data_IF_609912277719
#
_entry.id   IF_609912277719
#
_cell.length_a   1.000
_cell.length_b   1.000
_cell.length_c   1.000
_cell.angle_alpha   90.00
_cell.angle_beta   90.00
_cell.angle_gamma   90.00
#
_symmetry.space_group_name_H-M   'P 1'
#
loop_
_entity.id
_entity.type
_entity.pdbx_description
1 polymer ?
#
# COMPACT_ATOMS: atom_id res chain seq x y z
N UNK A 1 -13.81 -24.00 -18.54
CA UNK A 1 -13.73 -23.56 -17.10
C UNK A 1 -14.20 -22.91 -16.81
N UNK A 2 -14.85 -22.43 -15.50
CA UNK A 2 -15.56 -21.70 -14.94
C UNK A 2 -14.03 -20.45 -14.44
N UNK A 3 -13.97 -18.96 -14.95
CA UNK A 3 -13.65 -18.59 -13.98
C UNK A 3 -13.73 -18.51 -12.37
N UNK A 4 -13.34 -19.15 -11.27
CA UNK A 4 -13.32 -18.63 -10.13
C UNK A 4 -13.60 -16.90 -9.44
N UNK A 5 -14.59 -16.35 -9.34
CA UNK A 5 -14.32 -14.98 -9.13
C UNK A 5 -14.00 -14.75 -7.53
N UNK A 6 -13.76 -16.00 -6.72
CA UNK A 6 -13.59 -15.75 -5.21
C UNK A 6 -12.52 -14.66 -5.25
N UNK A 7 -11.06 -14.74 -5.70
CA UNK A 7 -9.55 -14.44 -5.45
C UNK A 7 -9.61 -13.08 -6.23
N UNK A 8 -10.69 -12.54 -6.94
CA UNK A 8 -10.83 -11.26 -7.36
C UNK A 8 -11.43 -10.77 -6.60
N UNK A 9 -12.71 -11.26 -6.19
CA UNK A 9 -13.35 -10.44 -5.51
C UNK A 9 -12.65 -10.22 -4.20
N UNK A 10 -12.35 -10.55 -3.47
CA UNK A 10 -11.50 -10.75 -2.31
C UNK A 10 -10.41 -10.12 -2.84
N UNK A 11 -9.40 -9.90 -4.06
CA UNK A 11 -8.63 -8.62 -3.70
C UNK A 11 -9.48 -7.11 -4.11
N UNK A 12 -10.16 -7.16 -4.63
CA UNK A 12 -11.09 -5.86 -4.56
C UNK A 12 -11.26 -5.37 -3.40
N UNK A 13 -12.10 -6.51 -2.32
CA UNK A 13 -12.72 -6.10 -1.08
C UNK A 13 -11.11 -5.69 -0.22
N UNK A 14 -10.33 -6.82 -0.16
CA UNK A 14 -8.97 -6.30 0.56
C UNK A 14 -8.24 -5.13 0.23
N UNK A 15 -8.38 -4.54 -0.97
CA UNK A 15 -7.59 -3.37 -1.66
C UNK A 15 -8.61 -2.25 -1.00
N UNK A 16 -10.12 -2.26 -0.75
CA UNK A 16 -10.78 -1.26 0.37
C UNK A 16 -10.98 -1.42 0.78
N UNK A 17 -10.67 -2.39 2.27
CA UNK A 17 -10.15 -1.87 3.51
C UNK A 17 -8.90 -1.47 3.69
N UNK A 18 -7.57 -1.88 2.77
CA UNK A 18 -6.12 -1.53 3.26
C UNK A 18 -6.49 -0.07 2.95
N UNK A 19 -7.05 0.33 1.86
CA UNK A 19 -7.31 2.26 1.52
C UNK A 19 -7.59 2.68 3.18
N UNK A 20 -9.03 1.75 3.82
CA UNK A 20 -9.13 2.63 5.29
C UNK A 20 -8.23 2.32 6.13
N UNK A 21 -7.58 1.70 6.07
CA UNK A 21 -6.40 1.16 7.17
C UNK A 21 -5.48 2.29 6.79
N UNK A 22 -4.79 2.13 5.35
CA UNK A 22 -4.11 2.94 5.45
C UNK A 22 -4.34 4.31 5.52
N UNK A 23 -5.80 5.04 5.30
CA UNK A 23 -5.82 6.49 5.82
C UNK A 23 -5.62 6.62 7.19
N UNK A 24 -6.55 5.72 8.59
CA UNK A 24 -6.16 6.12 9.07
C UNK A 24 -4.81 5.92 10.48
N UNK A 25 -3.81 4.82 9.92
CA UNK A 25 -2.59 4.94 10.16
C UNK A 25 -1.80 5.53 9.47
N UNK A 26 -1.64 6.31 8.39
CA UNK A 26 -1.00 7.66 8.30
C UNK A 26 -1.48 8.86 9.23
N UNK A 27 -3.24 9.00 9.65
CA UNK A 27 -3.63 10.30 10.01
C UNK A 27 -3.24 9.67 11.31
N UNK A 28 -3.26 9.12 11.89
CA UNK A 28 -2.83 8.94 13.75
C UNK A 28 -1.33 8.53 13.85
N UNK A 29 -0.06 7.73 12.96
CA UNK A 29 1.48 7.78 12.90
C UNK A 29 1.46 9.55 12.99
N UNK A 30 1.22 10.22 12.15
CA UNK A 30 1.55 12.02 12.22
C UNK A 30 0.67 12.52 13.41
N UNK A 31 -0.68 12.02 13.45
CA UNK A 31 -0.99 12.37 14.90
C UNK A 31 -0.01 12.26 16.29
N UNK A 32 0.25 11.31 16.13
CA UNK A 32 1.44 10.43 17.15
C UNK A 32 2.43 11.60 17.46
N UNK A 33 3.20 11.18 15.94
CA UNK A 33 4.44 12.27 15.77
C UNK A 33 4.48 13.62 15.98
N UNK A 34 3.12 14.10 16.26
CA UNK A 34 2.84 15.60 16.38
C UNK A 34 2.78 15.93 18.10
N UNK A 35 2.50 14.63 18.85
CA UNK A 35 2.03 14.37 20.17
C UNK A 35 3.49 14.37 20.75
N UNK A 36 4.26 13.27 20.20
CA UNK A 36 5.57 13.78 20.44
C UNK A 36 6.39 14.42 20.33
N UNK A 37 6.63 15.17 19.20
CA UNK A 37 7.42 16.39 19.24
C UNK A 37 6.82 17.75 19.93
N UNK A 38 5.52 18.02 19.70
CA UNK A 38 5.02 19.45 19.66
C UNK A 38 5.09 20.32 18.35
N UNK A 39 5.98 19.84 17.45
CA UNK A 39 6.75 20.86 16.55
C UNK A 39 6.12 20.10 15.05
N UNK A 40 5.22 20.67 14.47
CA UNK A 40 4.55 20.67 13.16
C UNK A 40 5.81 20.27 12.15
N UNK A 41 6.80 20.84 12.13
CA UNK A 41 8.02 19.85 10.83
C UNK A 41 8.55 18.86 11.57
N UNK A 42 8.92 18.76 12.91
CA UNK A 42 9.89 17.23 13.45
C UNK A 42 8.10 16.40 13.18
N UNK A 43 7.33 16.69 13.51
CA UNK A 43 6.48 15.48 13.56
C UNK A 43 6.48 14.73 11.54
N UNK A 44 6.47 15.44 11.00
CA UNK A 44 6.45 15.35 9.10
C UNK A 44 8.01 14.10 8.81
N UNK A 45 9.05 14.83 9.72
CA UNK A 45 10.34 13.79 10.22
C UNK A 45 10.05 12.72 10.52
N UNK A 46 9.73 12.03 11.89
CA UNK A 46 9.30 11.30 12.59
C UNK A 46 8.49 10.00 11.60
N UNK A 47 7.52 10.46 11.33
CA UNK A 47 6.25 10.03 10.67
C UNK A 47 7.52 9.56 9.14
N UNK A 48 7.90 10.10 8.55
CA UNK A 48 8.90 9.84 7.35
C UNK A 48 9.53 8.65 7.86
N UNK A 49 10.71 8.72 8.75
CA UNK A 49 11.48 7.83 9.23
C UNK A 49 10.54 6.19 9.10
N UNK A 50 9.80 6.45 10.31
CA UNK A 50 8.69 5.10 10.62
C UNK A 50 8.50 4.12 9.18
N UNK A 51 8.06 5.24 7.67
CA UNK A 51 7.69 4.36 6.91
C UNK A 51 8.95 4.38 5.64
N UNK A 52 10.07 5.15 5.95
CA UNK A 52 11.13 5.54 4.63
C UNK A 52 11.89 3.93 4.20
N UNK A 53 11.43 2.74 4.76
CA UNK A 53 11.98 1.58 3.82
C UNK A 53 10.96 1.64 3.01
N UNK A 54 9.53 1.81 2.87
CA UNK A 54 8.80 1.19 2.29
C UNK A 54 8.51 2.82 0.96
N UNK A 55 9.04 3.94 1.56
CA UNK A 55 8.57 5.27 0.51
C UNK A 55 10.27 4.77 -0.48
N UNK A 56 11.44 4.16 -0.19
CA UNK A 56 12.17 4.05 -0.31
C UNK A 56 12.07 2.88 -1.66
N UNK A 57 11.34 1.65 -1.14
CA UNK A 57 10.69 0.77 -2.42
C UNK A 57 10.07 1.33 -2.66
N UNK A 58 9.04 2.02 -3.11
CA UNK A 58 8.10 2.81 -3.70
C UNK A 58 8.57 3.65 -4.75
N UNK A 59 9.39 4.51 -4.68
CA UNK A 59 10.27 5.45 -5.02
C UNK A 59 11.69 4.81 -6.39
N UNK A 60 11.71 3.54 -5.27
CA UNK A 60 13.12 2.82 -6.41
C UNK A 60 11.89 1.96 -7.53
N UNK A 61 10.70 1.37 -6.86
CA UNK A 61 10.05 0.84 -8.35
C UNK A 61 9.63 1.83 -9.40
N UNK A 62 9.55 2.86 -9.17
CA UNK A 62 9.28 3.67 -9.92
C UNK A 62 10.76 3.93 -10.73
N UNK A 63 11.81 4.44 -10.41
CA UNK A 63 12.96 4.23 -11.09
C UNK A 63 13.48 3.30 -11.47
N UNK A 64 13.72 1.88 -11.33
CA UNK A 64 13.72 0.78 -11.52
C UNK A 64 12.91 0.60 -12.89
N UNK A 65 11.32 0.71 -13.12
CA UNK A 65 10.42 0.07 -13.82
C UNK A 65 11.16 1.11 -14.92
N UNK A 66 10.51 2.83 -14.84
CA UNK A 66 11.08 3.97 -15.90
C UNK A 66 12.22 3.56 -16.52
N UNK A 67 13.34 2.89 -15.74
CA UNK A 67 14.94 2.66 -16.67
C UNK A 67 14.53 1.58 -17.36
N UNK A 68 14.12 0.20 -16.99
CA UNK A 68 14.27 -0.57 -17.92
C UNK A 68 12.54 -0.40 -19.20
N UNK A 69 12.02 0.72 -19.08
CA UNK A 69 11.00 0.93 -20.05
C UNK A 69 11.66 2.11 -20.82
N UNK A 70 13.51 2.36 -20.89
CA UNK A 70 13.77 3.61 -21.43
C UNK A 70 13.50 5.10 -21.74
N UNK A 71 12.96 5.26 -20.15
CA UNK A 71 12.43 6.53 -20.17
C UNK A 71 13.59 7.38 -19.04
N UNK A 72 13.77 8.94 -19.74
CA UNK A 72 14.68 9.49 -18.86
C UNK A 72 14.68 9.81 -17.40
N UNK A 73 15.24 9.56 -16.36
CA UNK A 73 14.55 9.63 -14.75
C UNK A 73 15.19 11.02 -14.86
N UNK A 74 14.58 11.54 -14.01
CA UNK A 74 15.26 12.98 -13.02
C UNK A 74 15.95 12.99 -11.57
N UNK A 75 15.59 13.73 -10.59
CA UNK A 75 15.61 14.00 -9.93
C UNK A 75 14.65 12.38 -8.71
N UNK A 76 15.48 12.30 -7.57
CA UNK A 76 15.34 11.22 -6.44
C UNK A 76 15.19 11.86 -5.49
N UNK A 77 13.87 11.97 -4.36
CA UNK A 77 14.12 12.52 -3.10
C UNK A 77 13.03 11.38 -2.30
N UNK A 78 14.05 11.52 -1.07
CA UNK A 78 12.67 10.56 0.39
C UNK A 78 12.80 11.48 1.07
N UNK A 79 12.91 12.57 0.91
CA UNK A 79 13.14 13.54 2.14
C UNK A 79 11.42 14.77 1.96
N UNK A 80 10.65 14.55 3.03
CA UNK A 80 9.25 14.71 3.14
C UNK A 80 9.02 16.37 2.66
N UNK A 81 8.08 17.11 2.19
CA UNK A 81 8.04 18.34 1.51
C UNK A 81 6.34 18.29 2.36
N UNK A 82 6.26 19.20 2.74
CA UNK A 82 4.59 20.29 2.41
C UNK A 82 4.32 20.84 1.33
N UNK A 83 3.27 20.37 0.40
CA UNK A 83 2.69 20.89 -0.71
C UNK A 83 2.02 22.03 -0.34
N UNK A 84 1.83 22.62 -0.71
CA UNK A 84 1.00 23.88 -0.81
C UNK A 84 -0.69 23.71 -0.76
N UNK A 85 -1.23 22.67 -1.35
CA UNK A 85 -2.64 22.30 -0.37
C UNK A 85 -2.47 21.33 0.70
N UNK A 86 -1.72 21.60 1.48
CA UNK A 86 -1.38 20.92 2.90
C UNK A 86 -1.22 19.91 3.30
N UNK A 87 -0.93 19.09 1.75
CA UNK A 87 -0.71 17.35 1.57
C UNK A 87 0.60 17.69 1.86
N UNK A 88 0.84 16.03 2.53
CA UNK A 88 2.21 15.84 3.10
C UNK A 88 3.03 14.79 1.95
N UNK A 89 4.22 15.01 0.93
CA UNK A 89 4.79 14.23 0.36
C UNK A 89 5.85 13.78 1.17
N UNK A 90 5.76 12.36 1.32
CA UNK A 90 6.75 11.68 1.11
C UNK A 90 8.26 11.28 1.04
N UNK A 91 7.83 11.24 -0.85
CA UNK A 91 9.43 10.71 -1.41
C UNK A 91 8.80 11.29 -2.87
N UNK A 92 9.65 11.82 -3.86
CA UNK A 92 9.41 11.92 -4.81
C UNK A 92 10.34 10.90 -5.82
N UNK A 93 9.75 10.67 -7.22
CA UNK A 93 10.93 10.41 -8.38
C UNK A 93 10.27 11.10 -9.70
N UNK A 94 11.33 12.23 -10.18
CA UNK A 94 11.09 12.70 -11.33
C UNK A 94 11.23 11.87 -12.46
N UNK A 95 10.51 11.45 -13.57
CA UNK A 95 10.60 11.09 -14.94
C UNK A 95 10.06 11.85 -15.73
N UNK A 96 11.06 11.95 -16.70
CA UNK A 96 10.34 12.92 -17.86
C UNK A 96 9.56 12.47 -18.76
N UNK A 97 8.78 13.06 -18.45
CA UNK A 97 7.25 12.97 -19.75
C UNK A 97 6.95 13.80 -20.86
N UNK A 98 8.28 13.10 -22.14
CA UNK A 98 7.73 13.24 -23.16
C UNK A 98 6.74 12.48 -24.19
N UNK A 99 6.92 13.17 -25.12
CA UNK A 99 5.55 13.29 -26.20
C UNK A 99 5.50 11.99 -26.72
N UNK A 100 6.89 10.65 -26.19
CA UNK A 100 6.75 9.62 -26.26
C UNK A 100 6.36 8.26 -25.39
N UNK A 101 6.15 9.17 -24.33
CA UNK A 101 5.77 8.14 -22.98
C UNK A 101 4.10 8.14 -23.42
N UNK A 102 4.11 6.79 -23.99
CA UNK A 102 2.34 6.25 -24.18
C UNK A 102 1.53 5.66 -23.21
N UNK A 103 0.65 5.93 -22.81
CA UNK A 103 -0.51 5.39 -21.59
C UNK A 103 0.42 3.95 -20.86
N UNK A 104 0.67 3.36 -21.49
CA UNK A 104 0.74 1.84 -21.38
C UNK A 104 2.03 2.22 -20.50
N UNK A 105 3.40 2.82 -20.77
CA UNK A 105 4.58 2.71 -20.00
C UNK A 105 4.35 3.79 -18.74
N UNK A 106 3.38 5.06 -19.11
CA UNK A 106 3.31 5.89 -18.07
C UNK A 106 2.30 4.95 -17.01
N UNK A 107 1.57 4.02 -17.44
CA UNK A 107 0.54 3.08 -16.30
C UNK A 107 1.34 2.15 -15.45
N UNK A 108 2.73 1.48 -16.39
CA UNK A 108 3.43 0.62 -15.78
C UNK A 108 4.48 1.06 -14.55
N UNK A 109 4.73 2.49 -14.61
CA UNK A 109 5.78 3.40 -14.01
C UNK A 109 4.78 2.93 -12.97
N UNK A 110 3.86 3.81 -12.93
CA UNK A 110 3.14 4.58 -12.22
C UNK A 110 2.59 3.10 -11.00
N UNK A 111 2.45 1.58 -11.75
CA UNK A 111 2.00 0.41 -11.16
C UNK A 111 3.00 -0.28 -10.33
N UNK A 112 4.04 0.03 -11.19
CA UNK A 112 5.74 -0.77 -10.41
C UNK A 112 5.94 -0.67 -8.70
N UNK A 113 5.08 0.34 -8.02
CA UNK A 113 5.66 0.21 -6.87
C UNK A 113 4.28 -0.66 -5.92
N UNK A 114 3.27 -1.11 -6.45
CA UNK A 114 2.67 -1.98 -6.22
C UNK A 114 2.78 -3.20 -6.22
N UNK A 115 3.34 -3.75 -7.23
CA UNK A 115 4.01 -4.95 -7.85
C UNK A 115 5.28 -5.34 -7.39
N UNK A 116 6.33 -4.42 -6.97
CA UNK A 116 6.95 -4.56 -6.05
C UNK A 116 6.83 -4.57 -4.38
N UNK A 117 6.14 -3.52 -4.12
CA UNK A 117 5.66 -3.62 -2.90
C UNK A 117 4.99 -5.32 -2.40
N UNK A 118 3.77 -5.42 -3.22
CA UNK A 118 3.01 -7.00 -3.28
C UNK A 118 4.30 -8.10 -3.29
N UNK A 119 5.32 -7.98 -4.12
CA UNK A 119 5.92 -9.05 -4.47
C UNK A 119 7.29 -9.23 -3.13
N UNK A 120 7.34 -7.95 -2.56
CA UNK A 120 8.40 -8.32 -1.19
C UNK A 120 7.25 -9.17 -0.32
N UNK A 121 5.85 -8.82 0.48
CA UNK A 121 5.47 -8.79 0.95
C UNK A 121 5.20 -10.33 1.19
N UNK A 122 4.71 -10.76 -0.23
CA UNK A 122 5.06 -11.84 -0.34
C UNK A 122 6.17 -13.37 -0.27
N UNK A 123 7.21 -12.71 -0.82
CA UNK A 123 8.44 -13.09 -0.61
C UNK A 123 9.07 -12.91 1.14
N UNK A 124 8.50 -12.22 2.15
CA UNK A 124 8.51 -12.13 3.35
C UNK A 124 7.47 -13.44 3.76
N UNK A 125 6.65 -13.28 3.39
CA UNK A 125 5.18 -14.39 3.61
C UNK A 125 5.45 -15.86 3.73
N UNK A 126 6.27 -16.31 2.39
CA UNK A 126 6.90 -17.05 2.27
C UNK A 126 7.97 -17.71 2.64
N UNK A 127 9.02 -17.00 2.68
CA UNK A 127 10.26 -17.21 3.29
C UNK A 127 10.77 -16.67 4.52
N UNK A 128 10.08 -16.05 5.35
CA UNK A 128 10.55 -15.83 6.55
C UNK A 128 9.73 -15.91 7.46
N UNK A 129 8.07 -16.43 7.23
CA UNK A 129 7.10 -16.47 7.99
C UNK A 129 6.28 -17.80 8.05
N UNK A 130 6.93 -18.25 6.58
CA UNK A 130 6.28 -19.44 6.09
C UNK A 130 4.94 -19.92 5.99
N UNK A 131 3.72 -18.87 5.77
CA UNK A 131 2.61 -18.57 5.89
C UNK A 131 2.03 -19.83 5.16
N UNK A 132 2.34 -20.62 4.15
CA UNK A 132 2.25 -22.18 3.89
C UNK A 132 1.78 -22.62 4.80
N UNK A 133 2.13 -23.17 5.85
CA UNK A 133 2.08 -23.66 7.05
C UNK A 133 0.92 -23.35 7.90
N UNK A 134 1.42 -21.91 8.26
CA UNK A 134 -0.18 -21.00 8.99
C UNK A 134 -1.55 -21.44 7.64
N UNK A 135 -1.34 -21.20 6.79
CA UNK A 135 -2.23 -21.35 5.87
C UNK A 135 -3.06 -22.66 5.67
N UNK A 136 -2.55 -23.52 5.98
CA UNK A 136 -2.61 -24.96 5.99
C UNK A 136 -3.52 -25.00 7.57
N UNK A 137 -3.35 -24.80 7.91
CA UNK A 137 -3.19 -25.07 10.08
C UNK A 137 -5.05 -23.66 10.00
N UNK A 138 -5.09 -23.16 9.05
CA UNK A 138 -6.37 -22.44 9.34
C UNK A 138 -7.05 -23.09 9.11
N UNK A 139 -6.72 -23.71 7.67
CA UNK A 139 -8.07 -24.85 6.54
C UNK A 139 -8.36 -26.23 7.41
N UNK A 140 -7.81 -26.52 8.45
CA UNK A 140 -7.56 -28.06 8.96
C UNK A 140 -8.69 -27.67 10.12
N UNK A 141 -8.83 -26.11 10.37
CA UNK A 141 -9.75 -26.06 11.47
C UNK A 141 -8.91 -26.66 12.62
N UNK A 142 -7.71 -26.91 13.03
CA UNK A 142 -7.27 -27.46 14.25
C UNK A 142 -6.56 -26.72 15.04
N UNK A 143 -7.06 -26.60 16.20
CA UNK A 143 -6.79 -25.40 17.24
C UNK A 143 -4.75 -25.79 17.42
N UNK A 144 -4.52 -26.73 17.02
CA UNK A 144 -3.19 -27.36 17.88
C UNK A 144 -2.17 -26.75 16.51
N UNK A 145 -3.13 -27.24 15.21
CA UNK A 145 -2.36 -26.73 14.21
C UNK A 145 -1.62 -25.44 14.27
N UNK A 146 -2.96 -24.65 14.61
CA UNK A 146 -3.00 -22.80 14.47
C UNK A 146 -2.42 -22.48 15.66
N UNK A 147 -2.29 -22.89 16.87
CA UNK A 147 -1.28 -22.34 17.88
C UNK A 147 0.15 -23.01 17.14
N UNK A 148 0.60 -23.87 16.96
CA UNK A 148 1.89 -24.34 16.81
C UNK A 148 2.54 -23.55 15.19
N UNK A 149 1.57 -23.64 14.67
CA UNK A 149 2.32 -22.64 12.71
C UNK A 149 2.19 -20.95 13.72
N UNK A 150 1.62 -20.63 14.37
CA UNK A 150 1.64 -18.94 14.87
C UNK A 150 2.92 -18.91 15.61
N UNK A 151 3.22 -19.95 16.52
CA UNK A 151 4.17 -19.87 17.21
C UNK A 151 5.67 -19.96 16.48
N UNK A 152 5.14 -20.93 15.89
CA UNK A 152 6.37 -20.62 14.51
C UNK A 152 6.93 -19.30 14.08
N UNK A 153 5.94 -18.74 13.76
CA UNK A 153 5.90 -17.06 12.98
C UNK A 153 6.80 -16.01 13.79
N UNK A 154 5.93 -16.07 15.65
CA UNK A 154 6.63 -15.88 16.32
C UNK A 154 7.96 -16.28 16.45
N UNK A 155 8.71 -16.94 16.71
CA UNK A 155 10.06 -17.79 16.88
C UNK A 155 10.92 -17.27 15.50
N UNK A 156 10.49 -16.94 14.56
CA UNK A 156 11.11 -16.72 13.69
C UNK A 156 12.51 -15.67 13.89
N UNK A 157 13.62 -15.67 13.53
CA UNK A 157 14.93 -14.44 14.25
C UNK A 157 14.23 -13.25 13.59
N UNK A 158 14.53 -12.01 14.37
CA UNK A 158 14.27 -10.73 13.86
C UNK A 158 12.66 -10.75 13.29
N UNK A 159 11.94 -11.30 13.80
CA UNK A 159 10.46 -11.33 13.48
C UNK A 159 10.02 -9.48 13.53
N UNK A 160 10.25 -8.66 14.57
CA UNK A 160 9.70 -7.29 14.99
C UNK A 160 10.36 -6.64 13.67
N UNK A 161 11.90 -6.92 13.04
CA UNK A 161 12.14 -6.39 11.72
C UNK A 161 11.36 -6.50 10.76
N UNK A 162 11.34 -7.58 10.47
CA UNK A 162 10.22 -8.21 9.34
C UNK A 162 8.72 -7.65 9.14
N UNK A 163 7.97 -8.07 10.45
CA UNK A 163 6.43 -7.33 10.75
C UNK A 163 6.96 -5.80 10.50
N UNK A 164 7.55 -5.04 11.21
CA UNK A 164 7.51 -3.72 10.76
C UNK A 164 8.42 -3.46 9.35
N UNK A 165 8.95 -4.01 8.13
CA UNK A 165 8.89 -3.95 7.18
C UNK A 165 7.78 -4.23 6.35
N UNK A 166 7.27 -5.60 6.74
CA UNK A 166 5.55 -5.38 5.86
C UNK A 166 4.76 -4.40 6.49
N UNK A 167 4.84 -4.09 7.31
CA UNK A 167 4.17 -2.23 7.65
C UNK A 167 4.48 -1.51 7.16
N UNK A 168 6.10 -1.03 6.97
CA UNK A 168 6.48 -0.07 6.28
C UNK A 168 5.83 0.15 5.08
N UNK A 169 6.05 -1.36 4.36
CA UNK A 169 6.02 -1.24 2.85
C UNK A 169 4.38 -1.77 2.68
N UNK A 170 3.72 -1.86 3.26
CA UNK A 170 2.68 -1.85 3.05
C UNK A 170 1.40 -0.61 2.99
N UNK A 171 2.08 -0.21 4.07
CA UNK A 171 1.22 1.63 4.08
C UNK A 171 2.49 2.64 3.18
N UNK A 172 3.32 1.92 2.14
CA UNK A 172 4.25 3.18 1.21
C UNK A 172 3.76 2.57 0.19
N UNK A 173 3.31 1.28 -0.39
CA UNK A 173 3.28 0.92 -1.81
C UNK A 173 2.01 1.51 -2.75
N UNK A 174 1.27 2.07 -2.21
CA UNK A 174 -0.16 2.13 -2.66
C UNK A 174 -0.42 3.32 -3.30
N UNK A 175 -0.56 3.25 -4.90
CA UNK A 175 -0.71 4.20 -6.06
C UNK A 175 -1.08 5.36 -5.38
N UNK A 176 -0.40 6.59 -5.73
CA UNK A 176 -0.71 8.17 -5.24
C UNK A 176 -1.51 8.59 -6.53
N UNK A 177 -2.17 9.87 -6.42
CA UNK A 177 -2.40 10.31 -7.58
C UNK A 177 -2.14 10.91 -8.87
N UNK A 178 -1.14 10.75 -8.84
CA UNK A 178 -0.18 10.85 -9.72
C UNK A 178 0.21 9.83 -10.22
N UNK A 179 0.62 8.68 -9.56
CA UNK A 179 1.12 7.40 -10.28
C UNK A 179 -0.64 6.51 -11.06
N UNK A 180 -1.72 6.81 -10.61
CA UNK A 180 -3.02 6.60 -11.29
C UNK A 180 -3.26 7.84 -12.37
N UNK A 181 -2.43 8.27 -12.92
CA UNK A 181 -2.85 9.87 -13.74
C UNK A 181 -3.19 9.13 -15.39
N UNK A 182 -2.38 8.09 -15.74
CA UNK A 182 -2.22 7.31 -16.77
C UNK A 182 -3.21 5.93 -17.40
N UNK A 183 -4.13 5.61 -15.91
CA UNK A 183 -4.64 4.12 -15.66
C UNK A 183 -5.95 4.62 -16.60
N UNK A 184 -6.65 5.94 -16.26
CA UNK A 184 -7.97 5.98 -16.78
C UNK A 184 -8.00 5.46 -18.80
N UNK A 185 -6.83 6.23 -19.26
CA UNK A 185 -6.60 6.41 -20.37
C UNK A 185 -6.10 4.45 -21.22
N UNK A 186 -5.24 4.08 -19.95
CA UNK A 186 -4.73 2.91 -20.14
C UNK A 186 -5.89 2.05 -20.62
N UNK A 187 -7.05 2.01 -18.85
CA UNK A 187 -8.10 0.93 -19.28
C UNK A 187 -9.00 1.00 -20.57
N UNK A 188 -9.24 2.57 -20.98
CA UNK A 188 -9.83 2.99 -22.06
C UNK A 188 -9.53 2.46 -23.05
N UNK A 189 -8.23 2.35 -23.57
CA UNK A 189 -7.18 1.58 -24.20
C UNK A 189 -7.48 0.01 -24.42
N UNK A 190 -7.29 -0.61 -23.27
CA UNK A 190 -7.82 -1.93 -23.07
C UNK A 190 -8.73 -2.65 -23.29
N UNK A 191 -10.23 -1.78 -22.68
CA UNK A 191 -11.32 -1.78 -23.13
C UNK A 191 -11.67 -2.11 -24.54
N UNK A 192 -11.11 -1.07 -25.22
CA UNK A 192 -11.28 -0.91 -26.82
C UNK A 192 -11.01 -2.12 -27.25
N UNK A 193 -9.21 -2.30 -27.25
CA UNK A 193 -8.97 -3.80 -27.61
C UNK A 193 -9.70 -4.74 -26.99
N UNK A 194 -9.90 -4.90 -26.09
CA UNK A 194 -10.96 -6.35 -25.39
C UNK A 194 -12.23 -6.60 -26.54
N UNK A 195 -12.94 -5.79 -26.53
CA UNK A 195 -14.01 -5.01 -27.87
C UNK A 195 -13.57 -5.56 -28.81
N UNK A 196 -12.69 -5.25 -29.30
CA UNK A 196 -12.11 -5.46 -30.80
C UNK A 196 -11.82 -7.38 -30.81
N UNK A 197 -11.18 -8.04 -29.74
CA UNK A 197 -11.07 -9.17 -29.37
C UNK A 197 -12.50 -10.34 -29.99
N UNK A 198 -13.41 -9.56 -28.96
CA UNK A 198 -14.66 -10.31 -28.59
C UNK A 198 -15.41 -9.85 -29.92
N UNK A 199 -15.37 -8.71 -30.79
CA UNK A 199 -16.06 -8.75 -32.34
C UNK A 199 -15.20 -9.98 -33.36
N UNK A 200 -13.68 -10.17 -33.48
CA UNK A 200 -13.19 -10.81 -34.25
C UNK A 200 -13.29 -12.35 -33.55
N UNK A 201 -14.43 -12.68 -32.69
CA UNK A 201 -14.48 -14.17 -31.77
C UNK A 201 -12.88 -14.45 -31.55
N UNK A 202 -11.99 -13.74 -31.28
CA UNK A 202 -10.50 -14.44 -30.29
C UNK A 202 -10.33 -14.65 -29.19
N UNK A 203 -11.57 -13.56 -28.34
CA UNK A 203 -11.27 -13.37 -26.99
C UNK A 203 -11.45 -14.52 -26.32
N UNK A 204 -12.61 -15.75 -26.94
CA UNK A 204 -12.75 -17.34 -25.92
C UNK A 204 -11.59 -17.91 -26.14
N UNK A 205 -10.78 -18.02 -26.84
CA UNK A 205 -9.10 -18.57 -27.55
C UNK A 205 -8.57 -18.07 -26.07
N UNK A 206 -7.96 -16.55 -26.06
CA UNK A 206 -7.32 -15.97 -25.43
C UNK A 206 -7.50 -16.22 -23.77
N UNK A 207 -8.94 -16.24 -23.41
CA UNK A 207 -9.10 -16.43 -21.75
C UNK A 207 -9.16 -17.83 -21.74
N UNK A 208 -9.21 -18.87 -22.89
CA UNK A 208 -9.29 -20.36 -22.09
C UNK A 208 -7.69 -20.56 -21.69
N UNK A 209 -6.65 -19.70 -21.95
CA UNK A 209 -5.09 -19.62 -21.53
C UNK A 209 -4.99 -18.31 -20.20
N UNK A 210 -5.61 -17.91 -20.20
CA UNK A 210 -5.51 -16.45 -19.30
C UNK A 210 -6.33 -17.18 -17.78
N UNK A 211 -7.63 -17.44 -17.97
CA UNK A 211 -8.19 -18.02 -16.64
C UNK A 211 -7.25 -18.32 -15.53
N UNK A 212 -6.34 -18.97 -15.82
CA UNK A 212 -5.62 -20.09 -14.75
C UNK A 212 -4.25 -19.32 -13.97
N UNK A 213 -3.73 -18.55 -14.89
CA UNK A 213 -2.32 -17.86 -14.93
C UNK A 213 -3.48 -16.21 -13.69
N UNK A 214 -4.33 -15.95 -14.42
CA UNK A 214 -5.45 -14.68 -13.71
C UNK A 214 -5.53 -15.07 -12.32
N UNK A 215 -6.43 -16.38 -12.08
CA UNK A 215 -6.64 -16.58 -10.94
C UNK A 215 -5.46 -16.66 -9.69
N UNK A 216 -4.54 -17.56 -10.61
CA UNK A 216 -3.24 -17.45 -9.55
C UNK A 216 -2.58 -15.92 -9.39
N UNK A 217 -2.79 -15.14 -10.04
CA UNK A 217 -2.22 -13.90 -9.75
C UNK A 217 -3.41 -13.14 -8.78
N UNK A 218 -4.54 -13.45 -8.97
CA UNK A 218 -5.39 -12.90 -8.08
C UNK A 218 -5.19 -13.48 -6.58
N UNK A 219 -5.01 -14.99 -6.20
CA UNK A 219 -4.69 -15.37 -5.59
C UNK A 219 -3.74 -14.92 -4.29
N UNK A 220 -2.27 -14.37 -5.03
CA UNK A 220 -1.11 -14.45 -4.48
C UNK A 220 -1.10 -12.74 -3.90
N UNK A 221 -2.17 -11.98 -4.91
CA UNK A 221 -2.54 -10.57 -4.67
C UNK A 221 -3.31 -10.44 -3.23
N UNK A 222 -4.26 -11.40 -3.50
CA UNK A 222 -5.18 -11.50 -2.05
C UNK A 222 -4.97 -12.20 -0.49
N UNK A 223 -3.87 -13.02 -1.20
CA UNK A 223 -2.88 -13.34 0.10
C UNK A 223 -1.90 -12.18 0.69
N UNK A 224 -1.18 -11.29 -0.09
CA UNK A 224 -0.56 -10.30 0.10
C UNK A 224 -1.09 -9.15 0.54
N UNK A 225 -2.50 -9.07 0.45
CA UNK A 225 -2.95 -7.90 1.16
C UNK A 225 -3.81 -8.59 2.24
N UNK A 226 -4.45 -9.40 2.46
CA UNK A 226 -4.48 -9.57 3.48
C UNK A 226 -3.65 -10.35 4.64
N UNK A 227 -2.36 -10.17 4.51
CA UNK A 227 -0.89 -10.36 5.24
C UNK A 227 -0.86 -9.11 5.78
N UNK A 228 -0.88 -7.56 4.87
CA UNK A 228 -1.09 -6.63 5.16
C UNK A 228 -2.24 -6.14 5.72
N UNK A 229 -3.05 -6.32 6.07
CA UNK A 229 -4.58 -6.53 6.60
C UNK A 229 -3.90 -6.32 8.10
N UNK A 230 -3.73 -7.81 8.04
CA UNK A 230 -3.15 -8.12 9.78
C UNK A 230 -2.06 -7.58 10.04
N UNK A 231 -1.37 -7.27 9.31
CA UNK A 231 -0.21 -6.55 10.39
C UNK A 231 -0.22 -4.96 10.78
N UNK A 232 -1.44 -4.77 9.63
CA UNK A 232 -1.47 -3.10 9.67
C UNK A 232 -2.53 -3.59 11.15
N UNK A 233 -3.81 -4.01 11.33
CA UNK A 233 -4.22 -3.98 12.38
C UNK A 233 -3.74 -3.84 13.83
N UNK A 234 -2.39 -5.24 13.89
CA UNK A 234 -2.03 -5.25 15.01
C UNK A 234 -0.92 -3.78 15.12
N UNK A 235 -0.74 -2.84 14.29
CA UNK A 235 0.24 -1.24 14.44
C UNK A 235 -1.12 -0.75 14.31
N UNK A 236 -2.38 -0.59 14.88
CA UNK A 236 -3.33 -0.14 15.03
C UNK A 236 -3.36 0.08 16.33
N UNK A 237 -3.17 -1.14 16.52
CA UNK A 237 -3.75 -1.63 18.28
C UNK A 237 -2.57 -0.88 19.04
N UNK A 238 -1.36 -0.74 18.61
CA UNK A 238 0.13 -0.48 18.53
C UNK A 238 -0.17 1.22 18.65
N UNK A 239 0.13 1.70 17.64
CA UNK A 239 -0.75 3.40 17.35
C UNK A 239 -1.92 4.00 18.65
N UNK A 240 -2.86 3.42 18.81
CA UNK A 240 -3.97 3.65 19.52
C UNK A 240 -3.43 3.87 20.59
N UNK A 241 -2.47 3.08 21.53
CA UNK A 241 -2.22 2.33 22.85
C UNK A 241 -1.66 3.61 23.21
N UNK A 242 -0.23 3.70 22.02
CA UNK A 242 0.76 4.83 22.29
C UNK A 242 0.04 6.23 22.35
N UNK A 243 -0.76 6.50 21.69
CA UNK A 243 -1.79 8.03 21.47
C UNK A 243 -2.17 8.31 22.58
N UNK A 244 -2.51 7.41 23.41
CA UNK A 244 -3.77 7.11 24.58
C UNK A 244 -3.09 7.53 25.75
N UNK A 245 -1.56 6.59 25.74
CA UNK A 245 -0.62 6.66 26.64
C UNK A 245 0.10 8.32 26.89
N UNK A 246 0.57 8.61 25.62
CA UNK A 246 1.52 10.25 25.86
C UNK A 246 -0.16 11.46 25.82
N UNK A 247 -0.87 10.91 25.27
CA UNK A 247 -2.21 11.87 25.69
C UNK A 247 -2.36 12.23 27.15
N UNK A 248 -2.12 10.96 28.03
CA UNK A 248 -2.29 11.10 29.39
C UNK A 248 -1.12 11.60 30.04
N UNK A 249 0.06 11.48 29.48
CA UNK A 249 1.24 11.88 29.86
C UNK A 249 1.54 13.53 29.88
N UNK A 250 0.88 13.81 28.54
CA UNK A 250 1.00 15.22 28.31
C UNK A 250 -0.10 15.97 28.41
N UNK A 251 -1.23 15.41 28.88
CA UNK A 251 -2.66 16.31 29.05
C UNK A 251 -3.06 16.88 27.71
N UNK A 252 -2.99 16.37 27.04
CA UNK A 252 -3.17 17.16 25.50
C UNK A 252 -3.84 16.00 24.87
N UNK A 253 -4.19 16.58 23.59
CA UNK A 253 -5.00 15.65 22.73
C UNK A 253 -5.05 15.77 21.32
N UNK A 254 -4.46 14.97 20.23
CA UNK A 254 -5.02 15.22 18.66
C UNK A 254 -6.13 15.51 18.59
N UNK A 255 -6.91 16.67 18.05
CA UNK A 255 -7.40 16.47 17.34
C UNK A 255 -7.63 16.41 15.61
N UNK A 256 -8.44 15.37 15.66
CA UNK A 256 -8.02 15.21 13.62
C UNK A 256 -9.46 15.73 13.38
N UNK A 257 -8.77 17.19 12.56
CA UNK A 257 -10.47 17.49 11.91
C UNK A 257 -10.34 17.40 10.55
N UNK A 258 -11.86 17.10 10.67
CA UNK A 258 -11.91 17.39 8.82
C UNK A 258 -12.43 18.53 8.36
N UNK A 259 -11.74 18.97 7.65
CA UNK A 259 -11.42 20.32 6.80
C UNK A 259 -12.83 20.86 5.95
N UNK A 260 -13.51 21.07 7.15
CA UNK A 260 -14.64 22.16 6.68
C UNK A 260 -15.18 22.94 7.68
N UNK A 261 -14.23 24.14 8.13
CA UNK A 261 -15.24 25.25 8.95
C UNK A 261 -15.33 26.16 7.74
N UNK A 262 -16.28 26.25 7.75
CA UNK A 262 -16.92 27.72 6.57
C UNK A 262 -16.19 28.38 6.71
N UNK A 263 -15.69 29.20 5.79
CA UNK A 263 -15.21 30.60 5.61
C UNK A 263 -16.04 31.97 6.68
N UNK A 264 -16.72 32.14 7.76
CA UNK A 264 -17.83 32.73 8.81
C UNK A 264 -17.90 32.29 9.73
N UNK A 265 -17.48 31.50 10.64
CA UNK A 265 -17.16 31.74 12.30
C UNK A 265 -16.75 32.27 12.74
N UNK A 266 -16.53 33.56 12.80
CA UNK A 266 -16.26 34.35 14.32
C UNK A 266 -16.61 33.95 15.60
N UNK A 267 -15.39 33.25 16.12
CA UNK A 267 -15.17 32.80 17.45
C UNK A 267 -14.41 34.24 18.08
N UNK A 268 -15.57 35.18 18.53
CA UNK A 268 -15.16 35.74 19.50
C UNK A 268 -14.30 35.55 20.96
N UNK A 269 -13.38 36.08 21.28
CA UNK A 269 -12.87 36.24 22.63
C UNK A 269 -13.46 35.70 23.91
N UNK A 270 -12.66 34.69 24.68
CA UNK A 270 -12.28 34.87 25.53
C UNK A 270 -11.31 34.26 26.25
#
# INVERSE_FOLDING_TARGET
>A
MSFDLMPVIWTAVSVLVLLLLQRWIHTHLHGLSLLITGRPQLAVVIYAIVLLPGVFLHELSHWLTATLLGVRTGRFSIIPQRQPDGSIQLGYVEYYRGATLGAFRESLIGGAPLIMGTAVILLIGFRIFGITELAVAIQSGQVDALTLALGDVFRTPDFLVWLYLLFAVSNAMMPSRSDRRAWPAFFVTMLILIGLLYVLGILNVLMNDLVGPLTTVFGYLGLAFSMAIGVDLVFMGFIALLEEIISRIKGVRVVYGSAEAPPGTDNLTM
#
